data_IF_705247908513
#
_entry.id   IF_705247908513
#
_cell.length_a   1.000
_cell.length_b   1.000
_cell.length_c   1.000
_cell.angle_alpha   90.00
_cell.angle_beta   90.00
_cell.angle_gamma   90.00
#
_symmetry.space_group_name_H-M   'P 1'
#
loop_
_entity.id
_entity.type
_entity.pdbx_description
1 polymer ?
#
# COMPACT_ATOMS: atom_id res chain seq x y z
N UNK A 1 -14.55 -3.79 17.10
CA UNK A 1 -12.91 -3.07 16.88
C UNK A 1 -13.53 -2.24 15.46
N UNK A 2 -12.74 -1.04 16.14
CA UNK A 2 -13.21 0.28 15.26
C UNK A 2 -11.71 0.62 14.62
N UNK A 3 -11.96 0.93 12.95
CA UNK A 3 -10.51 1.25 12.29
C UNK A 3 -10.53 2.19 11.63
N UNK A 4 -9.28 3.11 11.41
CA UNK A 4 -9.13 4.16 10.33
C UNK A 4 -8.09 3.89 9.61
N UNK A 5 -8.69 3.73 8.14
CA UNK A 5 -7.72 3.86 7.06
C UNK A 5 -6.99 5.11 6.56
N UNK A 6 -5.65 5.73 5.97
CA UNK A 6 -5.31 6.79 5.88
C UNK A 6 -3.94 6.60 4.83
N UNK A 7 -3.88 7.33 3.93
CA UNK A 7 -3.11 7.26 2.95
C UNK A 7 -1.92 7.56 3.25
N UNK A 8 -1.10 6.25 3.18
CA UNK A 8 1.02 6.47 4.17
C UNK A 8 1.60 7.21 3.08
N UNK A 9 1.52 6.84 1.55
CA UNK A 9 2.60 6.92 0.71
C UNK A 9 2.04 6.13 -0.82
N UNK A 10 2.72 5.87 -1.56
CA UNK A 10 3.13 4.74 -3.02
C UNK A 10 4.67 3.80 -3.08
N UNK A 11 4.36 2.30 -3.48
CA UNK A 11 4.99 1.74 -3.58
C UNK A 11 5.82 2.22 -5.01
N UNK A 12 6.90 2.42 -5.36
CA UNK A 12 7.55 2.91 -6.58
C UNK A 12 8.30 1.60 -7.28
N UNK A 13 8.48 0.75 -6.12
CA UNK A 13 9.49 -0.72 -6.80
C UNK A 13 8.64 -2.14 -6.39
N UNK A 14 8.63 -3.04 -7.40
CA UNK A 14 8.19 -4.36 -6.96
C UNK A 14 8.83 -5.58 -7.30
N UNK A 15 9.27 -6.72 -6.33
CA UNK A 15 9.69 -7.77 -6.84
C UNK A 15 8.72 -8.91 -7.87
N UNK A 16 8.68 -8.92 -8.87
CA UNK A 16 8.10 -10.03 -9.30
C UNK A 16 8.24 -11.35 -9.13
N UNK A 17 7.38 -12.45 -8.35
CA UNK A 17 8.31 -13.87 -8.84
C UNK A 17 8.37 -13.95 -9.87
N UNK A 18 9.71 -15.07 -10.19
CA UNK A 18 10.10 -15.93 -11.04
C UNK A 18 9.61 -17.36 -11.18
N UNK A 19 9.47 -18.16 -12.22
CA UNK A 19 8.51 -19.67 -12.09
C UNK A 19 9.42 -20.33 -12.38
N UNK A 20 10.24 -21.09 -11.52
CA UNK A 20 11.10 -22.26 -11.56
C UNK A 20 10.09 -23.58 -11.69
N UNK A 21 10.93 -24.74 -12.60
CA UNK A 21 10.16 -25.72 -12.58
C UNK A 21 10.01 -26.40 -10.87
N UNK A 22 9.08 -27.03 -10.50
CA UNK A 22 9.09 -27.72 -9.39
C UNK A 22 10.11 -28.89 -9.58
N UNK A 23 10.97 -29.50 -8.39
CA UNK A 23 11.95 -30.22 -8.26
C UNK A 23 11.34 -31.88 -8.69
N UNK A 24 10.04 -31.98 -8.60
CA UNK A 24 9.70 -33.13 -9.37
C UNK A 24 8.88 -33.29 -10.62
N UNK A 25 9.17 -31.79 -11.33
CA UNK A 25 8.87 -31.58 -12.53
C UNK A 25 7.73 -31.26 -13.04
N UNK A 26 6.96 -31.05 -12.33
CA UNK A 26 5.49 -31.51 -12.40
C UNK A 26 4.73 -30.55 -12.38
N UNK A 27 4.81 -29.43 -11.94
CA UNK A 27 4.38 -27.91 -11.59
C UNK A 27 5.41 -26.81 -11.79
N UNK A 28 5.15 -25.43 -12.49
CA UNK A 28 6.01 -24.05 -11.54
C UNK A 28 5.60 -23.65 -10.77
N UNK A 29 6.31 -23.26 -9.75
CA UNK A 29 6.44 -22.58 -8.68
C UNK A 29 7.06 -21.17 -8.70
N UNK A 30 6.81 -20.16 -7.69
CA UNK A 30 6.84 -19.19 -7.40
C UNK A 30 8.37 -18.58 -6.59
N UNK A 31 9.17 -18.36 -7.37
CA UNK A 31 10.46 -18.21 -6.26
C UNK A 31 11.07 -16.67 -6.39
N UNK A 32 11.23 -16.49 -5.20
CA UNK A 32 11.51 -14.77 -5.21
C UNK A 32 12.48 -14.27 -6.14
N UNK A 33 12.62 -12.78 -6.65
CA UNK A 33 12.88 -12.36 -7.91
C UNK A 33 13.92 -11.01 -6.68
N UNK A 34 15.13 -11.27 -7.41
CA UNK A 34 15.95 -10.06 -7.31
C UNK A 34 15.77 -8.75 -8.07
N UNK A 35 15.35 -9.26 -9.21
CA UNK A 35 15.06 -8.23 -10.51
C UNK A 35 14.29 -7.24 -10.11
N UNK A 36 14.04 -5.83 -9.56
CA UNK A 36 13.25 -4.91 -9.44
C UNK A 36 11.85 -4.28 -10.78
N UNK A 37 11.01 -4.37 -10.25
CA UNK A 37 9.95 -3.76 -11.40
C UNK A 37 9.73 -2.48 -11.19
N UNK A 38 9.97 -1.15 -11.71
CA UNK A 38 9.62 0.16 -11.19
C UNK A 38 8.36 0.55 -11.69
N UNK A 39 7.41 0.62 -10.98
CA UNK A 39 6.16 1.25 -11.10
C UNK A 39 6.00 2.85 -11.56
N UNK A 40 5.57 3.33 -12.31
CA UNK A 40 5.33 4.93 -12.85
C UNK A 40 4.34 5.65 -11.81
N UNK A 41 4.91 7.12 -11.87
CA UNK A 41 4.47 7.67 -10.81
C UNK A 41 2.82 7.62 -10.55
N UNK A 42 2.26 8.21 -9.63
CA UNK A 42 2.72 8.26 -8.34
C UNK A 42 3.40 6.98 -7.74
N UNK A 43 2.74 5.76 -8.21
CA UNK A 43 2.96 4.05 -7.45
C UNK A 43 2.10 4.05 -7.15
N UNK A 44 1.69 2.56 -6.79
CA UNK A 44 1.00 2.11 -6.04
C UNK A 44 0.89 2.42 -4.54
N UNK A 45 -0.55 2.91 -4.19
CA UNK A 45 -1.26 3.58 -2.88
C UNK A 45 -1.03 2.21 -1.98
N UNK A 46 -0.37 2.65 -0.03
CA UNK A 46 -0.88 2.12 0.69
C UNK A 46 -1.15 2.69 1.82
N UNK A 47 -1.87 2.36 2.57
CA UNK A 47 -1.99 2.91 3.54
C UNK A 47 -1.55 2.39 5.12
N UNK A 48 -1.87 3.40 6.12
CA UNK A 48 -1.43 2.56 7.58
C UNK A 48 -3.11 2.72 8.03
N UNK A 49 -3.17 1.43 9.03
CA UNK A 49 -4.49 1.22 9.80
C UNK A 49 -4.19 1.37 10.78
N UNK A 50 -5.09 2.94 11.82
CA UNK A 50 -5.10 2.99 12.83
C UNK A 50 -6.19 1.96 13.45
N UNK A 51 -6.04 1.28 14.87
CA UNK A 51 -7.25 0.17 15.33
C UNK A 51 -7.25 0.64 16.78
N UNK A 52 -8.45 0.60 17.55
CA UNK A 52 -8.91 0.93 19.06
C UNK A 52 -10.33 0.30 19.16
N UNK A 53 -10.20 -0.02 20.35
CA UNK A 53 -11.76 -0.44 21.12
C UNK A 53 -12.70 0.11 20.69
N UNK A 54 -13.94 -0.42 20.67
CA UNK A 54 -15.19 0.48 20.21
C UNK A 54 -15.49 1.71 21.23
N UNK A 55 -15.70 2.66 20.71
CA UNK A 55 -16.00 3.87 21.55
C UNK A 55 -14.97 4.71 21.80
N UNK A 56 -13.47 4.52 20.92
CA UNK A 56 -12.26 5.55 20.74
C UNK A 56 -12.77 5.83 19.23
N UNK A 57 -13.24 6.16 18.55
CA UNK A 57 -13.54 6.72 17.12
C UNK A 57 -12.91 8.03 17.84
N UNK A 58 -13.11 8.76 18.37
CA UNK A 58 -12.56 10.52 18.66
C UNK A 58 -11.01 10.47 18.10
N UNK A 59 -10.59 9.37 19.51
CA UNK A 59 -9.44 9.61 19.42
C UNK A 59 -8.67 8.95 18.22
N UNK A 60 -9.12 7.88 17.55
CA UNK A 60 -8.77 7.82 16.07
C UNK A 60 -8.80 8.79 15.36
N UNK A 61 -10.05 9.25 15.00
CA UNK A 61 -10.04 10.66 14.41
C UNK A 61 -8.82 11.71 14.17
N UNK A 62 -8.66 11.86 15.61
CA UNK A 62 -7.41 12.51 16.08
C UNK A 62 -6.15 12.34 15.63
N UNK A 63 -5.63 11.13 16.11
CA UNK A 63 -4.33 10.22 15.39
C UNK A 63 -4.37 10.28 13.81
N UNK A 64 -5.07 10.25 13.12
CA UNK A 64 -5.80 9.73 11.85
C UNK A 64 -5.79 11.50 11.32
N UNK A 65 -6.39 12.08 11.35
CA UNK A 65 -5.89 13.45 10.88
C UNK A 65 -4.88 14.50 10.98
N UNK A 66 -3.95 14.21 12.38
CA UNK A 66 -2.95 14.58 12.76
C UNK A 66 -1.71 14.01 11.90
N UNK A 67 -2.12 12.70 11.72
CA UNK A 67 -0.72 11.71 10.62
C UNK A 67 -0.54 13.06 8.89
N UNK A 68 -2.37 12.88 8.66
CA UNK A 68 -2.68 13.40 7.56
C UNK A 68 -2.25 14.55 7.16
N UNK A 69 -2.77 15.35 7.72
CA UNK A 69 -2.04 17.42 7.89
C UNK A 69 -0.45 17.18 7.99
N UNK A 70 0.23 16.35 8.96
CA UNK A 70 1.87 16.62 8.81
C UNK A 70 2.51 16.06 7.88
N UNK A 71 1.55 15.08 7.43
CA UNK A 71 2.46 13.33 5.88
C UNK A 71 2.35 14.22 4.74
N UNK A 72 0.87 14.76 4.40
CA UNK A 72 0.56 15.40 3.21
C UNK A 72 0.49 14.14 1.98
N UNK A 73 0.20 12.73 2.36
CA UNK A 73 0.96 12.08 1.38
C UNK A 73 0.23 11.46 0.06
N UNK A 74 -1.34 12.32 0.11
CA UNK A 74 -1.64 11.97 -0.95
C UNK A 74 -1.76 12.17 -2.22
N UNK A 75 -1.70 11.74 -3.83
CA UNK A 75 -1.60 12.70 -4.50
C UNK A 75 -2.74 12.53 -5.76
N UNK A 76 -3.78 13.17 -5.94
CA UNK A 76 -4.82 13.29 -7.01
C UNK A 76 -4.44 12.48 -8.56
N UNK A 77 -5.11 11.25 -8.61
CA UNK A 77 -5.17 10.45 -9.60
C UNK A 77 -4.85 11.09 -11.17
N UNK A 78 -3.67 10.77 -11.69
CA UNK A 78 -3.44 11.83 -12.97
C UNK A 78 -4.46 11.58 -13.99
N UNK A 79 -4.84 10.44 -14.01
CA UNK A 79 -6.16 10.31 -15.37
C UNK A 79 -7.29 10.73 -14.78
N UNK A 80 -7.59 11.33 -13.87
CA UNK A 80 -8.83 12.32 -13.24
C UNK A 80 -8.56 13.75 -12.92
N UNK A 81 -8.36 14.50 -13.77
CA UNK A 81 -8.07 16.26 -13.81
C UNK A 81 -9.19 17.09 -13.40
N UNK A 82 -8.94 18.29 -12.94
CA UNK A 82 -9.68 19.20 -13.04
C UNK A 82 -11.05 19.44 -13.63
N UNK A 83 -12.45 19.54 -13.71
CA UNK A 83 -13.21 19.79 -15.43
C UNK A 83 -13.38 21.13 -15.48
#
# INVERSE_FOLDING_TARGET
MTEILIPAGYVTTVYDPVWALSPDGTRYVPVPSDTPTTIPEPGLPFSLVFRAEPGREDVLLKIASAYEAASKRRVPPPAFGPL
#
